data_IF_476290407155
#
_entry.id   IF_476290407155
#
_cell.length_a   1.000
_cell.length_b   1.000
_cell.length_c   1.000
_cell.angle_alpha   90.00
_cell.angle_beta   90.00
_cell.angle_gamma   90.00
#
_symmetry.space_group_name_H-M   'P 1'
#
loop_
_entity.id
_entity.type
_entity.pdbx_description
1 polymer ?
#
# COMPACT_ATOMS: atom_id res chain seq x y z
N UNK A 1 12.99 18.87 -9.68
CA UNK A 1 13.02 18.75 -11.16
C UNK A 1 12.63 17.40 -11.72
N UNK A 2 11.30 17.87 -12.92
CA UNK A 2 10.39 16.79 -13.87
C UNK A 2 11.21 15.38 -14.12
N UNK A 3 10.90 14.47 -13.70
CA UNK A 3 11.37 13.19 -14.59
C UNK A 3 10.01 12.41 -15.24
N UNK A 4 10.37 11.89 -16.54
CA UNK A 4 9.08 11.27 -17.50
C UNK A 4 10.33 10.44 -18.13
N UNK A 5 9.26 9.20 -18.87
CA UNK A 5 9.71 8.26 -19.80
C UNK A 5 10.41 9.43 -20.92
N UNK A 6 11.31 8.96 -21.44
CA UNK A 6 11.64 9.61 -23.18
C UNK A 6 10.61 9.39 -23.95
N UNK A 7 9.94 9.92 -24.15
CA UNK A 7 8.83 10.31 -25.22
C UNK A 7 9.14 9.15 -26.94
N UNK A 8 10.04 9.41 -27.13
CA UNK A 8 10.83 8.91 -28.03
C UNK A 8 10.84 7.65 -28.63
N UNK A 9 10.40 6.44 -27.19
CA UNK A 9 10.07 5.23 -27.65
C UNK A 9 9.29 4.91 -27.81
N UNK A 10 8.54 4.34 -29.07
CA UNK A 10 7.06 3.88 -29.62
C UNK A 10 6.90 2.95 -28.81
N UNK A 11 5.47 2.88 -28.42
CA UNK A 11 4.99 1.73 -28.22
C UNK A 11 4.95 0.37 -28.66
N UNK A 12 5.70 -0.34 -27.94
CA UNK A 12 6.10 -1.62 -28.80
C UNK A 12 6.87 -2.86 -27.81
N UNK A 13 7.89 -2.05 -27.02
CA UNK A 13 9.33 -2.78 -26.17
C UNK A 13 9.27 -2.89 -25.11
N UNK A 14 8.93 -3.68 -23.97
CA UNK A 14 9.06 -3.34 -22.88
C UNK A 14 8.86 -2.59 -21.65
N UNK A 15 7.32 -2.78 -21.58
CA UNK A 15 6.55 -1.63 -20.44
C UNK A 15 7.03 -2.00 -19.12
N UNK A 16 7.94 -0.87 -18.46
CA UNK A 16 8.32 -1.17 -17.36
C UNK A 16 9.13 0.43 -16.41
N UNK A 17 8.73 1.04 -15.67
CA UNK A 17 9.80 2.03 -15.23
C UNK A 17 11.18 1.49 -15.67
N UNK A 18 11.66 -0.08 -14.69
CA UNK A 18 12.90 -0.24 -15.39
C UNK A 18 13.65 -0.67 -16.47
N UNK A 19 12.93 -0.61 -17.73
CA UNK A 19 13.18 -1.04 -19.14
C UNK A 19 13.89 0.50 -20.14
N UNK A 20 13.05 1.57 -19.32
CA UNK A 20 13.23 3.42 -19.74
C UNK A 20 14.07 4.10 -19.02
N UNK A 21 14.60 4.71 -20.13
CA UNK A 21 15.90 5.62 -19.74
C UNK A 21 14.76 7.18 -19.03
N UNK A 22 15.51 7.40 -18.05
CA UNK A 22 14.73 8.70 -17.22
C UNK A 22 15.37 10.32 -17.98
N UNK A 23 14.25 10.93 -18.38
CA UNK A 23 14.56 11.91 -18.84
C UNK A 23 14.23 13.21 -18.26
N UNK A 24 14.68 14.36 -17.76
CA UNK A 24 14.22 15.70 -17.65
C UNK A 24 13.02 16.41 -18.79
N UNK A 25 12.07 17.07 -17.51
CA UNK A 25 10.93 17.23 -18.27
C UNK A 25 11.31 18.71 -18.23
N UNK A 26 11.06 19.99 -19.02
CA UNK A 26 11.46 20.20 -20.25
C UNK A 26 13.34 19.88 -21.05
N UNK A 27 13.67 19.11 -21.65
CA UNK A 27 14.64 18.38 -21.61
C UNK A 27 16.05 19.23 -21.98
N UNK A 28 15.66 20.04 -23.10
CA UNK A 28 16.66 20.72 -23.72
C UNK A 28 17.10 22.03 -22.63
N UNK A 29 16.19 22.90 -22.31
CA UNK A 29 16.01 23.62 -20.84
C UNK A 29 16.84 23.55 -19.88
N UNK A 30 16.44 21.81 -19.19
CA UNK A 30 16.75 21.38 -18.29
C UNK A 30 18.14 21.12 -18.16
N UNK A 31 18.68 19.95 -20.03
CA UNK A 31 20.31 20.06 -19.43
C UNK A 31 21.24 20.92 -19.97
N UNK A 32 20.28 22.21 -21.08
CA UNK A 32 21.24 23.84 -20.94
C UNK A 32 21.44 24.62 -19.73
N UNK A 33 20.93 24.24 -18.52
CA UNK A 33 21.29 25.00 -17.54
C UNK A 33 21.70 23.95 -15.97
N UNK A 34 23.49 24.79 -16.04
CA UNK A 34 24.25 24.16 -14.98
C UNK A 34 23.41 23.40 -13.77
N UNK A 35 22.69 24.32 -12.88
CA UNK A 35 21.70 23.79 -11.95
C UNK A 35 21.08 23.26 -12.34
N UNK A 36 19.86 23.16 -13.19
CA UNK A 36 18.70 21.65 -13.24
C UNK A 36 19.61 21.04 -13.63
N UNK A 37 20.52 20.45 -14.62
CA UNK A 37 21.24 19.38 -14.72
C UNK A 37 21.79 18.67 -13.36
N UNK A 38 22.75 19.58 -12.53
CA UNK A 38 22.94 18.82 -11.74
C UNK A 38 21.80 18.18 -10.69
N UNK A 39 20.96 18.76 -10.61
CA UNK A 39 19.08 18.55 -9.96
C UNK A 39 18.64 17.28 -10.68
N UNK A 40 18.93 17.04 -11.98
CA UNK A 40 18.39 15.77 -12.50
C UNK A 40 19.32 14.80 -12.82
N UNK A 41 20.78 14.80 -12.24
CA UNK A 41 21.62 14.16 -12.32
C UNK A 41 21.19 13.59 -10.73
N UNK A 42 21.37 14.16 -9.83
CA UNK A 42 21.10 13.69 -8.46
C UNK A 42 19.72 13.02 -8.33
N UNK A 43 18.78 13.29 -8.98
CA UNK A 43 17.49 12.62 -9.21
C UNK A 43 17.51 11.09 -9.85
N UNK A 44 18.14 11.32 -11.19
CA UNK A 44 18.19 9.92 -11.60
C UNK A 44 19.26 9.35 -10.80
N UNK A 45 20.24 9.42 -10.26
CA UNK A 45 21.04 8.66 -9.19
C UNK A 45 20.36 8.13 -8.35
N UNK A 46 19.28 8.41 -7.17
CA UNK A 46 18.78 8.15 -6.70
C UNK A 46 17.64 7.40 -7.06
N UNK A 47 16.65 7.29 -7.86
CA UNK A 47 15.85 6.25 -8.78
C UNK A 47 16.33 5.62 -9.31
N UNK A 48 17.85 5.49 -9.91
CA UNK A 48 18.69 4.18 -10.48
C UNK A 48 19.39 3.20 -9.38
N UNK A 49 19.33 4.03 -8.25
CA UNK A 49 19.82 2.99 -7.06
C UNK A 49 18.46 2.38 -6.30
N UNK A 50 17.49 3.43 -6.26
CA UNK A 50 15.93 2.44 -6.07
C UNK A 50 15.94 1.35 -6.82
N UNK A 51 16.16 1.58 -8.56
CA UNK A 51 16.04 0.25 -9.65
C UNK A 51 16.41 -0.39 -9.07
N UNK A 52 18.07 -0.09 -8.81
CA UNK A 52 19.11 -1.86 -8.21
C UNK A 52 18.72 -2.24 -6.89
N UNK A 53 17.63 -1.62 -5.73
CA UNK A 53 17.43 -2.16 -4.72
C UNK A 53 18.54 -1.84 -3.54
N UNK A 54 19.60 -0.79 -4.16
CA UNK A 54 20.91 -0.61 -3.14
C UNK A 54 19.87 0.54 -1.84
N UNK A 55 18.55 1.45 -2.40
CA UNK A 55 18.35 2.00 -1.44
C UNK A 55 16.92 1.71 -1.64
N UNK A 56 16.06 1.63 -0.09
CA UNK A 56 14.83 1.68 0.19
C UNK A 56 13.58 3.04 -0.65
N UNK A 57 12.85 2.90 -0.26
CA UNK A 57 11.76 3.87 -0.74
C UNK A 57 11.71 5.23 0.38
N UNK A 58 11.68 4.76 1.61
CA UNK A 58 12.43 6.11 2.82
C UNK A 58 13.43 6.58 2.76
N UNK A 59 14.60 6.48 1.97
CA UNK A 59 15.82 7.04 1.39
C UNK A 59 15.48 7.71 0.38
N UNK A 60 14.54 7.26 -0.65
CA UNK A 60 14.50 8.02 -1.78
C UNK A 60 13.41 9.22 -1.87
N UNK A 61 12.17 8.59 -1.66
CA UNK A 61 11.29 9.40 -1.75
C UNK A 61 10.58 10.42 -0.66
N UNK A 62 9.80 11.30 -0.57
CA UNK A 62 8.86 11.92 0.36
C UNK A 62 8.06 11.27 0.88
N UNK A 63 8.02 10.30 2.13
CA UNK A 63 6.97 9.28 2.25
C UNK A 63 6.07 9.76 2.31
N UNK A 64 5.78 10.93 3.22
CA UNK A 64 4.22 11.16 3.45
C UNK A 64 3.64 11.60 2.26
N UNK A 65 4.35 12.49 1.04
CA UNK A 65 3.88 12.72 -0.04
C UNK A 65 3.13 11.50 -0.66
N UNK A 66 3.91 10.81 -1.10
CA UNK A 66 4.32 9.40 -1.96
C UNK A 66 3.34 8.67 -0.98
N UNK A 67 3.22 8.12 -0.04
CA UNK A 67 1.92 7.36 0.60
C UNK A 67 0.65 8.29 0.54
N UNK A 68 0.45 9.49 0.44
CA UNK A 68 -0.69 10.23 0.02
C UNK A 68 -1.47 10.38 -1.42
N UNK A 69 0.01 10.50 -2.30
CA UNK A 69 -0.60 10.20 -3.74
C UNK A 69 -1.28 8.74 -4.18
N UNK A 70 -0.77 7.86 -3.58
CA UNK A 70 -1.22 6.74 -3.73
C UNK A 70 -2.57 6.16 -3.42
N UNK A 71 -3.02 6.93 -1.67
CA UNK A 71 -4.52 6.83 -0.82
C UNK A 71 -5.04 7.75 -1.83
N UNK A 72 -4.92 8.89 -2.28
CA UNK A 72 -5.82 9.49 -3.52
C UNK A 72 -6.04 8.55 -4.44
N UNK A 73 -4.93 8.49 -4.97
CA UNK A 73 -5.40 7.16 -6.35
C UNK A 73 -6.09 5.73 -6.04
N UNK A 74 -6.37 5.68 -4.70
CA UNK A 74 -7.34 4.38 -4.62
C UNK A 74 -8.27 5.16 -4.21
N UNK A 75 -8.64 6.37 -3.16
CA UNK A 75 -10.03 7.36 -3.23
C UNK A 75 -10.63 7.65 -4.81
N UNK A 76 -10.11 7.86 -5.51
CA UNK A 76 -10.79 8.25 -6.85
C UNK A 76 -10.76 6.89 -7.67
N UNK A 77 -10.17 6.06 -7.12
CA UNK A 77 -10.47 4.58 -7.74
C UNK A 77 -10.21 4.22 -9.61
N UNK A 78 -9.47 5.14 -9.94
CA UNK A 78 -9.19 5.32 -11.42
C UNK A 78 -7.33 5.05 -11.29
N UNK A 79 -6.48 3.97 -11.54
CA UNK A 79 -5.39 3.77 -11.13
C UNK A 79 -4.82 3.76 -12.58
N UNK A 80 -4.95 5.14 -13.30
CA UNK A 80 -3.98 5.52 -14.13
C UNK A 80 -3.08 7.09 -13.85
N UNK A 81 -3.27 7.39 -13.35
CA UNK A 81 -2.24 8.38 -12.76
C UNK A 81 -0.41 7.26 -12.07
N UNK A 82 -0.90 6.21 -11.38
CA UNK A 82 0.49 5.55 -10.83
C UNK A 82 0.44 4.51 -11.88
N UNK A 83 0.27 4.28 -13.31
CA UNK A 83 0.96 4.12 -14.11
C UNK A 83 2.18 4.90 -14.18
N UNK A 84 3.49 3.71 -14.53
CA UNK A 84 4.90 4.22 -14.32
C UNK A 84 4.78 4.97 -15.57
N UNK A 85 4.25 5.33 -16.50
CA UNK A 85 4.68 6.18 -17.64
C UNK A 85 3.47 7.64 -17.32
N UNK A 86 2.59 7.77 -16.40
CA UNK A 86 2.07 8.69 -16.36
C UNK A 86 2.38 9.60 -15.21
N UNK A 87 2.81 8.87 -14.10
CA UNK A 87 3.64 9.55 -12.75
C UNK A 87 4.95 9.99 -13.30
N UNK A 88 4.53 11.55 -12.72
CA UNK A 88 6.01 12.57 -13.16
C UNK A 88 6.69 12.96 -11.59
N UNK A 89 7.83 12.79 -11.34
CA UNK A 89 8.80 12.78 -10.29
C UNK A 89 9.09 14.07 -10.30
N UNK A 90 9.20 15.19 -9.03
CA UNK A 90 9.75 16.08 -8.63
C UNK A 90 11.03 16.15 -7.87
N UNK A 91 12.25 16.22 -8.03
CA UNK A 91 13.13 16.25 -7.19
C UNK A 91 13.07 18.04 -6.28
N UNK A 92 13.30 17.58 -4.57
CA UNK A 92 13.22 18.49 -3.30
C UNK A 92 14.63 18.76 -3.06
N UNK A 93 15.52 19.46 -3.66
CA UNK A 93 16.82 20.26 -3.29
C UNK A 93 17.17 20.50 -2.14
N UNK A 94 16.06 20.91 -1.44
CA UNK A 94 15.51 21.13 0.33
C UNK A 94 16.05 19.55 1.12
N UNK A 95 15.08 18.78 0.56
CA UNK A 95 14.78 17.47 1.63
C UNK A 95 15.92 16.62 0.87
N UNK A 96 16.38 16.93 -0.36
CA UNK A 96 16.92 15.70 -1.26
C UNK A 96 16.08 14.49 -1.32
N UNK A 97 14.89 14.49 -1.67
CA UNK A 97 13.91 13.42 -1.47
C UNK A 97 13.09 13.60 -2.77
N UNK A 98 12.43 12.57 -3.47
CA UNK A 98 11.75 12.79 -4.63
C UNK A 98 10.63 12.47 -4.26
N UNK A 99 9.15 13.33 -5.23
CA UNK A 99 8.27 13.47 -4.94
C UNK A 99 7.49 13.55 -5.60
N UNK A 100 5.97 12.60 -5.72
CA UNK A 100 5.14 12.17 -7.05
C UNK A 100 4.95 13.14 -7.40
N UNK A 101 4.22 13.41 -8.55
CA UNK A 101 3.42 14.06 -9.11
C UNK A 101 1.84 13.84 -10.18
N UNK A 102 0.72 13.52 -9.77
CA UNK A 102 -0.36 13.63 -10.24
C UNK A 102 -0.24 13.85 -11.81
N UNK A 103 -0.23 13.21 -13.15
CA UNK A 103 -0.84 13.47 -13.63
C UNK A 103 -1.70 12.48 -15.11
N UNK A 104 -2.24 13.42 -15.58
CA UNK A 104 -3.34 12.60 -16.49
C UNK A 104 -4.51 11.65 -15.47
N UNK A 105 -5.07 12.52 -14.28
CA UNK A 105 -5.72 11.42 -13.66
C UNK A 105 -7.26 12.23 -14.17
N UNK A 106 -8.25 11.25 -15.49
CA UNK A 106 -8.83 11.79 -15.94
C UNK A 106 -10.76 11.16 -15.30
N UNK A 107 -10.72 9.82 -14.38
CA UNK A 107 -11.67 9.74 -14.40
C UNK A 107 -11.67 9.35 -12.81
N UNK A 108 -13.10 9.41 -12.01
CA UNK A 108 -13.67 8.78 -10.76
C UNK A 108 -13.88 7.31 -11.39
N UNK A 109 -13.28 6.15 -10.52
CA UNK A 109 -14.25 5.22 -10.96
C UNK A 109 -14.16 4.27 -9.99
N UNK A 110 -15.25 3.36 -9.57
CA UNK A 110 -15.71 2.68 -8.38
C UNK A 110 -14.80 1.74 -7.96
N UNK A 111 -14.24 1.39 -6.74
CA UNK A 111 -13.41 0.49 -6.08
C UNK A 111 -14.31 -1.14 -6.07
N UNK A 112 -14.05 -2.19 -5.73
CA UNK A 112 -13.96 -2.80 -5.35
C UNK A 112 -15.47 -3.76 -6.67
N UNK A 113 -15.60 -3.06 -8.20
CA UNK A 113 -16.20 -3.47 -9.01
C UNK A 113 -14.70 -4.03 -10.00
N UNK A 114 -15.15 -5.22 -11.13
CA UNK A 114 -14.43 -5.68 -12.00
C UNK A 114 -14.30 -4.33 -12.78
N UNK A 115 -13.57 -3.93 -13.08
CA UNK A 115 -13.20 -2.79 -14.29
C UNK A 115 -13.36 -3.50 -15.64
N UNK A 116 -13.88 -3.55 -16.45
CA UNK A 116 -13.97 -3.52 -17.80
C UNK A 116 -13.61 -2.81 -19.11
N UNK A 117 -12.89 -1.27 -18.69
CA UNK A 117 -12.24 -0.76 -19.10
C UNK A 117 -10.83 -0.31 -19.67
N UNK A 118 -9.78 -1.02 -18.98
CA UNK A 118 -8.65 -1.02 -18.89
C UNK A 118 -7.91 -2.40 -19.39
N UNK A 119 -8.96 -3.40 -19.20
CA UNK A 119 -8.63 -4.75 -20.36
C UNK A 119 -9.74 -5.64 -20.10
N UNK A 120 -9.78 -6.83 -21.20
CA UNK A 120 -11.17 -7.68 -21.36
C UNK A 120 -10.54 -8.95 -20.30
N UNK A 121 -10.10 -8.44 -19.14
CA UNK A 121 -10.33 -9.26 -18.31
C UNK A 121 -10.91 -8.54 -16.80
N UNK A 122 -11.58 -9.29 -15.85
CA UNK A 122 -12.39 -8.62 -14.78
C UNK A 122 -11.27 -8.50 -13.33
N UNK A 123 -10.45 -7.30 -13.49
CA UNK A 123 -9.90 -7.56 -12.94
C UNK A 123 -10.28 -6.90 -11.30
N UNK A 124 -10.69 -7.39 -10.00
CA UNK A 124 -11.14 -6.65 -8.81
C UNK A 124 -10.35 -5.36 -8.94
N UNK A 125 -10.93 -4.09 -8.74
CA UNK A 125 -10.42 -3.05 -8.72
C UNK A 125 -10.01 -2.86 -6.43
N UNK A 126 -8.62 -3.61 -6.35
CA UNK A 126 -8.38 -3.18 -4.87
C UNK A 126 -7.42 -1.92 -5.04
N UNK A 127 -7.62 -1.57 -3.65
CA UNK A 127 -6.44 -0.68 -3.06
C UNK A 127 -4.97 -1.10 -3.20
N UNK A 128 -4.15 -0.29 -4.18
CA UNK A 128 -2.50 -1.07 -4.31
C UNK A 128 -2.14 -1.01 -3.68
N UNK A 129 -2.15 -1.04 -2.13
CA UNK A 129 -1.23 -1.96 -1.41
C UNK A 129 -1.55 -3.25 -1.13
N UNK A 130 -3.02 -3.73 -1.75
CA UNK A 130 -3.35 -5.20 -1.28
C UNK A 130 -2.15 -5.95 -2.09
N UNK A 131 -2.49 -7.39 -1.77
CA UNK A 131 -1.03 -8.28 -1.81
C UNK A 131 0.58 -7.88 -2.07
N UNK A 132 1.15 -6.68 -1.68
CA UNK A 132 1.80 -6.21 -1.56
C UNK A 132 3.04 -6.78 -0.51
N UNK A 133 4.14 -7.67 -0.57
CA UNK A 133 4.93 -7.73 -0.02
C UNK A 133 6.10 -6.86 0.78
N UNK A 134 6.50 -6.65 2.53
CA UNK A 134 7.57 -6.59 2.91
C UNK A 134 8.66 -7.22 2.24
N UNK A 135 10.03 -6.50 2.45
CA UNK A 135 11.39 -7.06 1.82
C UNK A 135 11.57 -7.57 1.10
N UNK A 136 12.69 -8.71 0.81
CA UNK A 136 13.00 -9.43 -0.54
C UNK A 136 12.33 -10.43 -0.65
N UNK A 137 11.62 -11.15 -0.03
CA UNK A 137 10.92 -12.33 0.10
C UNK A 137 9.67 -12.36 -0.94
N UNK A 138 10.34 -12.85 -2.30
CA UNK A 138 9.71 -14.09 -2.88
C UNK A 138 10.02 -13.73 -4.11
N UNK A 139 10.75 -14.68 -5.05
CA UNK A 139 10.81 -15.13 -6.31
C UNK A 139 9.55 -15.00 -7.27
N UNK A 140 8.76 -13.96 -7.07
CA UNK A 140 7.40 -13.73 -7.46
C UNK A 140 7.60 -13.70 -8.83
N UNK A 141 7.52 -14.85 -10.04
CA UNK A 141 7.83 -14.79 -11.27
C UNK A 141 5.97 -14.37 -11.49
N UNK A 142 5.95 -12.64 -12.03
CA UNK A 142 4.09 -12.89 -12.31
C UNK A 142 4.18 -13.52 -13.63
N UNK A 143 2.68 -14.41 -13.71
CA UNK A 143 2.72 -14.28 -14.71
C UNK A 143 3.21 -13.86 -16.17
N UNK A 144 2.98 -13.75 -16.77
CA UNK A 144 3.70 -12.90 -17.86
C UNK A 144 2.83 -11.96 -18.62
N UNK A 145 2.18 -11.40 -17.99
CA UNK A 145 1.46 -10.29 -18.16
C UNK A 145 1.66 -9.20 -17.38
N UNK A 146 1.98 -9.63 -16.11
CA UNK A 146 2.22 -8.55 -14.86
C UNK A 146 3.55 -7.71 -14.89
N UNK A 147 3.76 -6.89 -15.88
CA UNK A 147 4.72 -5.90 -15.80
C UNK A 147 4.11 -4.79 -15.57
N UNK A 148 3.54 -4.19 -15.23
CA UNK A 148 2.87 -2.79 -14.71
C UNK A 148 3.10 -2.66 -13.33
N UNK A 149 3.15 -3.49 -12.61
CA UNK A 149 2.91 -3.42 -10.83
C UNK A 149 4.51 -3.44 -10.02
N UNK A 150 5.68 -3.39 -10.92
CA UNK A 150 6.52 -3.50 -10.53
C UNK A 150 7.28 -1.92 -9.53
N UNK A 151 6.73 -1.34 -9.28
CA UNK A 151 7.48 -0.03 -9.56
C UNK A 151 6.47 -0.20 -8.03
N UNK A 152 5.40 -0.31 -7.43
CA UNK A 152 4.80 -0.49 -6.11
C UNK A 152 5.19 -1.57 -5.57
N UNK A 153 5.19 -2.92 -6.52
CA UNK A 153 5.98 -3.97 -5.48
C UNK A 153 7.34 -3.61 -4.71
N UNK A 154 7.95 -2.90 -5.32
CA UNK A 154 9.51 -2.41 -5.26
C UNK A 154 9.20 -1.56 -3.84
N UNK A 155 8.37 -0.08 -4.11
CA UNK A 155 8.02 0.87 -3.06
C UNK A 155 7.60 0.02 -2.12
N UNK A 156 6.31 -0.91 -2.14
CA UNK A 156 5.77 -1.47 -0.24
C UNK A 156 6.56 -2.14 0.02
N UNK A 157 7.77 -2.75 -0.43
CA UNK A 157 9.30 -3.78 0.25
C UNK A 157 9.23 -2.71 1.55
N UNK A 158 9.23 -1.50 1.96
CA UNK A 158 9.70 -0.85 2.74
C UNK A 158 8.71 -0.72 4.15
N UNK A 159 8.80 -0.95 4.93
CA UNK A 159 7.89 -1.09 6.36
C UNK A 159 7.26 0.22 6.37
N UNK A 160 8.45 0.78 6.60
CA UNK A 160 8.05 2.59 6.83
C UNK A 160 6.88 3.49 5.71
N UNK A 161 7.28 2.78 4.56
CA UNK A 161 6.41 3.50 3.58
C UNK A 161 5.37 2.90 3.47
N UNK A 162 4.91 1.64 3.78
CA UNK A 162 3.46 1.25 4.46
C UNK A 162 3.05 1.17 5.07
N UNK A 163 3.31 1.76 6.48
CA UNK A 163 2.55 1.95 7.35
C UNK A 163 2.18 3.73 6.88
N UNK A 164 3.08 4.40 6.39
CA UNK A 164 2.58 5.86 5.96
C UNK A 164 1.51 5.89 5.27
N UNK A 165 1.13 4.64 3.91
CA UNK A 165 0.49 4.57 3.16
C UNK A 165 -0.60 4.14 3.72
N UNK A 166 -0.97 3.21 4.58
CA UNK A 166 -2.07 2.98 5.43
C UNK A 166 -2.71 4.08 6.33
N UNK A 167 -1.50 4.55 7.24
CA UNK A 167 -2.21 6.20 8.16
C UNK A 167 -2.88 7.25 6.66
N UNK A 168 -2.19 7.49 5.33
CA UNK A 168 -2.94 8.05 4.11
C UNK A 168 -4.36 7.51 4.00
N UNK A 169 -4.65 5.96 3.86
CA UNK A 169 -5.80 5.43 3.68
C UNK A 169 -6.39 5.79 4.61
N UNK A 170 -6.20 5.55 5.82
CA UNK A 170 -7.07 6.46 7.44
C UNK A 170 -7.60 7.07 7.09
N UNK A 171 -6.58 8.07 7.14
CA UNK A 171 -6.85 9.78 6.64
C UNK A 171 -7.32 9.91 5.52
N UNK A 172 -7.75 9.49 4.45
CA UNK A 172 -8.46 9.96 3.15
C UNK A 172 -10.16 8.93 3.41
N UNK A 173 -9.86 8.12 4.19
CA UNK A 173 -11.10 7.02 4.39
C UNK A 173 -12.29 7.70 5.46
N UNK A 174 -11.56 8.72 5.92
CA UNK A 174 -12.37 9.31 6.75
C UNK A 174 -13.32 10.36 6.73
N UNK A 175 -14.93 9.75 6.60
CA UNK A 175 -16.52 11.08 5.76
C UNK A 175 -15.74 12.30 6.03
N UNK A 176 -14.91 12.60 7.11
CA UNK A 176 -14.67 14.42 7.29
C UNK A 176 -13.48 14.96 6.46
N UNK A 177 -13.03 13.92 5.48
CA UNK A 177 -11.63 14.35 4.55
C UNK A 177 -12.71 14.95 3.87
N UNK A 178 -13.63 14.33 2.91
CA UNK A 178 -14.10 14.90 2.12
C UNK A 178 -15.19 15.92 2.39
N UNK A 179 -15.68 15.79 3.73
CA UNK A 179 -17.52 16.33 4.13
C UNK A 179 -16.27 17.89 4.11
N UNK A 180 -15.37 18.24 4.65
CA UNK A 180 -14.52 19.63 5.14
C UNK A 180 -13.47 20.12 3.44
N UNK A 181 -13.16 18.91 2.56
CA UNK A 181 -12.90 19.68 1.10
C UNK A 181 -13.60 20.19 0.16
N UNK A 182 -15.44 19.24 0.22
CA UNK A 182 -16.20 20.25 -0.33
C UNK A 182 -16.96 21.18 0.09
N UNK A 183 -17.05 21.35 1.26
CA UNK A 183 -17.46 22.44 2.22
C UNK A 183 -16.51 23.72 1.80
N UNK A 184 -15.33 23.51 1.95
CA UNK A 184 -14.13 24.88 1.90
C UNK A 184 -14.23 25.07 0.34
N UNK A 185 -15.03 24.29 -0.57
CA UNK A 185 -14.63 24.32 -2.22
C UNK A 185 -15.79 24.85 -2.72
N UNK A 186 -17.12 24.59 -2.26
CA UNK A 186 -18.33 24.55 -2.29
C UNK A 186 -18.68 25.84 -3.78
N UNK A 187 -18.20 27.20 -2.96
CA UNK A 187 -18.20 28.19 -4.06
C UNK A 187 -17.56 28.20 -5.19
N UNK A 188 -16.31 27.70 -5.35
CA UNK A 188 -15.37 27.47 -6.50
C UNK A 188 -15.60 26.49 -6.93
N UNK A 189 -16.47 25.50 -6.94
CA UNK A 189 -17.16 24.11 -7.44
C UNK A 189 -18.02 24.87 -8.05
N UNK A 190 -19.23 25.48 -7.70
CA UNK A 190 -19.89 26.31 -7.98
C UNK A 190 -19.45 27.15 -9.48
N UNK A 191 -18.16 28.18 -9.20
CA UNK A 191 -18.34 29.24 -10.26
C UNK A 191 -17.89 28.12 -11.01
N UNK A 192 -16.76 26.87 -10.96
CA UNK A 192 -16.03 26.33 -11.96
C UNK A 192 -17.04 25.44 -13.06
N UNK A 193 -18.59 25.03 -12.40
CA UNK A 193 -19.34 24.65 -12.41
C UNK A 193 -20.08 25.25 -13.86
N UNK A 194 -20.48 26.86 -13.40
CA UNK A 194 -20.91 27.55 -14.23
C UNK A 194 -20.47 28.19 -15.52
N UNK A 195 -18.88 28.14 -15.59
CA UNK A 195 -17.96 28.25 -16.18
C UNK A 195 -17.92 27.02 -17.42
N UNK A 196 -18.12 26.06 -17.20
CA UNK A 196 -18.43 25.02 -18.15
C UNK A 196 -19.61 24.61 -18.89
N UNK A 197 -20.18 25.02 -17.96
CA UNK A 197 -21.69 25.18 -18.39
C UNK A 197 -21.96 26.20 -19.49
N UNK A 198 -21.38 26.86 -19.76
CA UNK A 198 -21.46 28.15 -21.08
C UNK A 198 -21.14 27.42 -22.17
N UNK A 199 -20.59 26.37 -22.55
CA UNK A 199 -19.89 25.23 -23.70
C UNK A 199 -20.76 23.80 -23.38
N UNK A 200 -20.80 23.31 -22.49
CA UNK A 200 -21.79 22.43 -21.83
C UNK A 200 -22.85 22.42 -21.13
N UNK A 201 -23.72 22.69 -21.94
CA UNK A 201 -25.02 22.86 -20.47
C UNK A 201 -25.36 22.10 -20.06
N UNK A 202 -25.34 20.70 -19.63
CA UNK A 202 -25.74 19.50 -19.54
C UNK A 202 -24.71 18.93 -18.42
N UNK A 203 -23.79 19.91 -18.51
CA UNK A 203 -22.05 19.38 -17.66
C UNK A 203 -22.90 19.78 -16.00
N UNK A 204 -23.09 18.47 -15.30
CA UNK A 204 -23.18 18.30 -13.41
C UNK A 204 -21.70 17.77 -13.42
N UNK A 205 -21.37 17.90 -11.92
CA UNK A 205 -20.52 17.15 -11.36
C UNK A 205 -21.00 16.68 -10.16
N UNK A 206 -21.35 15.10 -11.00
CA UNK A 206 -22.53 14.47 -10.52
C UNK A 206 -21.13 13.02 -9.57
N UNK A 207 -19.92 13.19 -10.31
CA UNK A 207 -18.70 12.18 -9.45
C UNK A 207 -18.90 11.86 -7.89
N UNK A 208 -19.22 12.89 -7.30
CA UNK A 208 -18.99 13.31 -5.61
C UNK A 208 -19.33 11.49 -4.94
N UNK A 209 -20.89 11.38 -5.33
CA UNK A 209 -21.55 10.20 -5.00
C UNK A 209 -19.78 8.80 -4.87
N UNK A 210 -19.71 8.72 -6.08
CA UNK A 210 -18.45 7.48 -6.11
C UNK A 210 -17.50 7.88 -5.21
N UNK A 211 -17.24 9.23 -5.18
CA UNK A 211 -15.63 9.30 -3.72
C UNK A 211 -15.92 9.00 -2.57
N UNK A 212 -17.23 8.83 -1.96
CA UNK A 212 -17.96 8.60 -1.05
C UNK A 212 -17.67 7.12 -1.21
N UNK A 213 -18.93 6.33 -2.06
CA UNK A 213 -18.23 4.90 -2.11
C UNK A 213 -17.22 4.54 -2.02
N UNK A 214 -15.82 4.59 -2.46
CA UNK A 214 -14.51 4.38 -2.57
C UNK A 214 -14.09 5.08 -1.14
N UNK A 215 -14.16 5.67 -0.87
CA UNK A 215 -13.89 5.61 0.88
C UNK A 215 -14.36 4.67 1.74
N UNK A 216 -15.84 4.66 1.35
CA UNK A 216 -16.15 3.18 2.49
C UNK A 216 -15.70 1.93 1.88
N UNK A 217 -15.21 1.81 0.96
CA UNK A 217 -14.67 0.26 0.37
C UNK A 217 -13.33 0.67 1.16
N UNK A 218 -12.20 1.66 1.00
CA UNK A 218 -11.05 1.64 2.19
C UNK A 218 -11.14 1.22 3.12
N UNK A 219 -12.36 1.61 3.79
CA UNK A 219 -12.92 1.96 5.38
C UNK A 219 -12.69 0.22 5.56
N UNK A 220 -13.57 -0.38 4.30
CA UNK A 220 -13.58 -1.98 4.92
C UNK A 220 -12.45 -2.91 4.86
N UNK A 221 -11.94 -2.24 3.65
CA UNK A 221 -10.40 -2.68 3.54
C UNK A 221 -9.07 -2.70 5.19
N UNK A 222 -9.66 -2.01 5.75
CA UNK A 222 -9.00 -1.44 6.76
C UNK A 222 -9.33 -2.20 7.83
N UNK A 223 -10.82 -2.45 8.39
CA UNK A 223 -11.70 -2.95 8.89
C UNK A 223 -12.33 -4.20 9.14
N UNK A 224 -11.35 -5.44 8.58
CA UNK A 224 -12.12 -6.63 8.32
C UNK A 224 -12.73 -7.46 9.63
N UNK A 225 -13.53 -8.35 9.29
CA UNK A 225 -14.27 -8.84 10.51
C UNK A 225 -13.00 -9.84 10.74
N UNK A 226 -12.38 -10.13 10.19
CA UNK A 226 -11.50 -11.16 10.85
C UNK A 226 -9.49 -11.11 10.03
N UNK A 227 -8.92 -10.74 10.99
CA UNK A 227 -7.38 -10.06 10.65
C UNK A 227 -7.22 -10.95 10.32
N UNK A 228 -6.59 -11.97 11.12
CA UNK A 228 -5.66 -13.09 11.38
C UNK A 228 -6.29 -14.49 12.22
N UNK A 229 -5.64 -15.66 11.71
CA UNK A 229 -5.71 -16.54 12.54
C UNK A 229 -4.65 -17.31 13.32
N UNK A 230 -4.64 -17.24 14.74
CA UNK A 230 -3.32 -17.64 15.30
C UNK A 230 -3.57 -19.25 16.14
N UNK A 231 -2.66 -19.18 16.44
CA UNK A 231 -3.05 -21.19 16.97
C UNK A 231 -1.29 -20.93 18.13
N UNK A 232 -1.65 -21.66 19.13
CA UNK A 232 -0.04 -22.25 20.05
C UNK A 232 0.23 -23.17 19.96
N UNK A 233 1.68 -23.18 19.68
CA UNK A 233 2.15 -24.36 18.62
C UNK A 233 2.84 -24.73 20.33
N UNK A 234 2.58 -25.72 21.64
CA UNK A 234 3.03 -25.76 22.21
C UNK A 234 4.23 -26.14 22.30
N UNK A 235 4.29 -27.67 20.75
CA UNK A 235 5.64 -28.34 20.69
C UNK A 235 6.75 -27.86 20.00
N UNK A 236 6.48 -26.41 19.80
CA UNK A 236 7.73 -25.32 19.27
C UNK A 236 8.21 -24.46 20.77
N UNK A 237 7.13 -24.44 21.72
CA UNK A 237 7.63 -23.77 22.49
C UNK A 237 8.53 -23.90 23.58
N UNK A 238 9.28 -22.97 23.67
CA UNK A 238 10.94 -23.82 24.79
C UNK A 238 11.24 -22.49 25.83
N UNK A 239 11.46 -22.93 26.89
CA UNK A 239 11.75 -22.29 28.22
C UNK A 239 10.56 -21.31 28.39
N UNK A 240 11.36 -19.83 28.16
CA UNK A 240 10.45 -18.82 28.61
C UNK A 240 10.22 -18.12 27.24
N UNK A 241 9.78 -19.29 25.78
CA UNK A 241 9.55 -18.69 24.56
C UNK A 241 7.75 -19.57 24.31
N UNK A 242 7.11 -18.36 23.84
CA UNK A 242 5.81 -19.38 23.63
C UNK A 242 5.93 -18.87 21.74
N UNK A 243 5.65 -20.04 21.21
CA UNK A 243 5.58 -20.75 19.85
C UNK A 243 3.96 -20.04 19.24
N UNK A 244 3.69 -19.35 18.19
CA UNK A 244 2.38 -19.18 17.27
C UNK A 244 2.46 -19.42 15.91
N UNK A 245 1.45 -20.32 15.41
CA UNK A 245 1.65 -20.27 13.80
C UNK A 245 0.24 -19.33 13.67
N UNK A 246 0.80 -18.39 12.67
CA UNK A 246 -0.49 -17.32 12.16
C UNK A 246 -0.46 -17.56 10.79
N UNK A 247 -1.91 -17.24 10.18
CA UNK A 247 -2.17 -17.28 9.11
C UNK A 247 -3.14 -16.28 8.32
N UNK A 248 -2.36 -15.14 7.79
CA UNK A 248 -2.95 -14.00 7.71
C UNK A 248 -3.92 -13.86 6.13
N UNK A 249 -5.09 -14.19 6.14
CA UNK A 249 -5.55 -14.28 5.57
C UNK A 249 -6.67 -12.73 4.61
N UNK A 250 -5.86 -11.60 5.41
CA UNK A 250 -6.09 -10.13 4.45
C UNK A 250 -5.33 -9.86 3.80
N UNK A 251 -5.57 -9.10 2.62
CA UNK A 251 -4.64 -8.82 1.86
C UNK A 251 -3.85 -7.68 1.98
N UNK A 252 -3.61 -7.67 3.13
CA UNK A 252 -2.33 -6.15 4.04
C UNK A 252 -1.56 -6.63 4.79
N UNK A 253 -0.21 -6.53 5.06
CA UNK A 253 0.71 -7.13 6.13
C UNK A 253 -0.57 -6.86 7.19
N UNK A 254 -0.18 -7.43 8.34
CA UNK A 254 -0.44 -7.20 10.04
C UNK A 254 0.81 -7.37 10.58
N UNK A 255 0.75 -6.33 11.66
CA UNK A 255 1.53 -6.52 12.76
C UNK A 255 1.42 -6.86 14.03
N UNK A 256 2.06 -8.00 14.79
CA UNK A 256 1.61 -8.18 16.10
C UNK A 256 2.06 -7.12 16.98
N UNK A 257 1.72 -6.76 17.71
CA UNK A 257 2.00 -5.82 18.58
C UNK A 257 2.85 -6.10 19.86
N UNK A 258 1.57 -7.19 20.19
CA UNK A 258 1.44 -7.47 21.92
C UNK A 258 0.69 -8.84 22.00
N UNK A 259 0.63 -9.49 23.01
CA UNK A 259 -0.41 -10.78 23.50
C UNK A 259 -0.37 -10.63 24.82
N UNK A 260 -1.63 -11.54 25.32
CA UNK A 260 -2.43 -11.78 26.88
C UNK A 260 -2.32 -12.81 27.16
N UNK A 261 -2.43 -12.84 28.45
CA UNK A 261 -3.06 -14.79 28.71
C UNK A 261 -4.14 -13.83 30.59
N UNK A 262 -5.05 -13.54 29.75
CA UNK A 262 -6.12 -13.29 30.84
C UNK A 262 -5.80 -11.90 31.42
N UNK A 263 -4.73 -11.68 32.21
CA UNK A 263 -3.93 -10.37 33.22
C UNK A 263 -3.36 -9.56 32.27
N UNK A 264 -3.90 -8.43 31.47
CA UNK A 264 -3.15 -7.45 30.80
C UNK A 264 -2.30 -7.67 29.54
N UNK A 265 -2.57 -6.68 28.59
CA UNK A 265 -1.56 -6.92 27.71
C UNK A 265 -0.25 -6.79 27.63
N UNK A 266 0.58 -7.49 27.27
CA UNK A 266 2.09 -7.46 27.37
C UNK A 266 2.27 -7.30 26.09
N UNK A 267 2.82 -5.94 25.55
CA UNK A 267 3.59 -4.94 24.72
C UNK A 267 5.02 -5.68 24.18
N UNK A 268 4.75 -6.00 22.56
CA UNK A 268 6.33 -6.49 22.22
C UNK A 268 7.05 -5.85 21.97
N UNK A 269 8.57 -5.68 22.35
CA UNK A 269 9.32 -4.57 22.02
C UNK A 269 10.43 -4.45 20.53
N UNK A 270 9.23 -5.49 20.18
CA UNK A 270 9.62 -5.24 18.68
C UNK A 270 8.34 -6.02 17.99
N UNK A 271 7.55 -5.16 17.29
CA UNK A 271 6.35 -6.04 16.43
C UNK A 271 7.11 -6.75 15.44
N UNK A 272 6.14 -7.73 15.13
CA UNK A 272 6.70 -8.86 14.50
C UNK A 272 5.11 -8.70 12.80
N UNK A 273 5.76 -8.43 11.65
CA UNK A 273 4.83 -8.60 10.51
C UNK A 273 4.45 -9.97 9.95
N UNK A 274 3.28 -10.00 9.84
CA UNK A 274 3.34 -11.08 8.83
C UNK A 274 2.15 -10.76 7.54
N UNK A 275 2.99 -11.40 6.74
CA UNK A 275 2.45 -11.26 5.62
C UNK A 275 1.39 -11.88 4.94
N UNK A 276 0.88 -10.56 3.83
CA UNK A 276 -0.88 -11.73 3.34
C UNK A 276 -0.09 -13.10 2.71
N UNK A 277 -1.45 -14.18 3.05
CA UNK A 277 -1.42 -15.08 2.49
C UNK A 277 -1.61 -15.32 0.32
N UNK A 278 -0.50 -14.87 -0.23
CA UNK A 278 -0.62 -15.07 -1.56
C UNK A 278 -1.55 -15.91 -1.79
N UNK A 279 -1.12 -17.20 -1.70
CA UNK A 279 -1.82 -18.30 -1.62
C UNK A 279 -3.10 -18.50 -1.45
N UNK A 280 -4.07 -19.35 -2.57
CA UNK A 280 -5.17 -18.99 -2.32
C UNK A 280 -5.58 -20.39 -1.83
N UNK A 281 -4.90 -21.17 -1.22
CA UNK A 281 -4.79 -22.51 -0.56
C UNK A 281 -4.37 -22.41 0.89
N UNK A 282 -4.18 -21.49 1.61
CA UNK A 282 -4.20 -21.50 2.96
C UNK A 282 -3.32 -21.79 3.42
N UNK A 283 -2.37 -22.19 2.97
CA UNK A 283 -0.62 -22.87 3.21
C UNK A 283 0.30 -22.11 4.03
N UNK A 284 0.39 -20.61 3.40
CA UNK A 284 1.24 -19.61 3.81
C UNK A 284 1.59 -19.60 5.83
N UNK A 285 1.40 -20.83 6.35
CA UNK A 285 1.98 -20.81 7.68
C UNK A 285 3.08 -20.09 8.17
N UNK A 286 2.88 -18.39 9.11
CA UNK A 286 3.94 -17.85 9.55
C UNK A 286 4.21 -18.10 10.98
N UNK A 287 5.48 -18.58 11.66
CA UNK A 287 5.83 -18.86 12.99
C UNK A 287 6.15 -17.53 13.62
N UNK A 288 6.36 -17.14 14.78
CA UNK A 288 6.43 -16.41 15.53
C UNK A 288 6.62 -16.59 16.95
N UNK A 289 7.78 -16.49 17.40
CA UNK A 289 8.19 -16.59 19.14
C UNK A 289 8.07 -15.52 19.76
N UNK A 290 7.21 -15.30 20.92
CA UNK A 290 7.63 -14.59 21.53
C UNK A 290 8.05 -14.45 23.53
N UNK A 291 8.81 -14.11 24.09
CA UNK A 291 9.41 -14.11 25.24
C UNK A 291 8.22 -13.72 26.54
N UNK A 292 8.69 -14.60 27.25
CA UNK A 292 7.62 -14.33 28.65
C UNK A 292 7.77 -13.38 29.57
N UNK A 293 6.83 -12.60 30.37
CA UNK A 293 7.73 -12.16 31.20
C UNK A 293 8.37 -13.16 32.35
N UNK A 294 9.52 -12.37 33.34
CA UNK A 294 10.26 -13.25 33.91
C UNK A 294 9.85 -13.70 35.11
N UNK A 295 9.66 -15.47 35.36
CA UNK A 295 8.81 -15.47 36.64
C UNK A 295 7.30 -16.68 35.95
N UNK A 296 6.75 -15.94 35.02
CA UNK A 296 5.70 -16.36 34.21
C UNK A 296 5.70 -18.14 33.36
N UNK A 297 4.93 -18.55 33.63
CA UNK A 297 4.59 -19.80 33.15
C UNK A 297 3.48 -20.24 31.61
N UNK A 298 3.14 -21.12 30.67
CA UNK A 298 2.30 -20.31 29.69
C UNK A 298 1.14 -21.41 30.11
N UNK A 299 0.52 -20.03 30.00
CA UNK A 299 -0.76 -20.72 30.68
C UNK A 299 -1.80 -21.49 29.32
N UNK A 300 -2.97 -22.06 29.29
CA UNK A 300 -3.99 -22.57 28.03
C UNK A 300 -4.24 -21.90 27.20
N UNK A 301 -4.27 -22.17 26.47
CA UNK A 301 -4.70 -21.54 24.76
C UNK A 301 -5.71 -20.75 24.83
N UNK A 302 -6.73 -21.11 25.78
CA UNK A 302 -7.80 -20.89 25.47
C UNK A 302 -8.27 -19.30 26.53
N UNK A 303 -7.37 -18.72 26.93
CA UNK A 303 -7.28 -17.35 27.59
C UNK A 303 -5.73 -16.90 26.71
N UNK A 304 -5.33 -17.23 26.01
CA UNK A 304 -4.25 -16.61 25.28
C UNK A 304 -5.00 -15.66 24.18
N UNK A 305 -4.36 -14.27 23.92
CA UNK A 305 -4.69 -13.41 22.64
C UNK A 305 -3.85 -12.96 22.43
N UNK A 306 -3.71 -12.83 20.94
CA UNK A 306 -2.77 -12.07 20.40
C UNK A 306 -3.28 -10.35 20.47
N UNK A 307 -2.29 -9.73 20.49
CA UNK A 307 -3.11 -8.51 19.94
C UNK A 307 -1.99 -7.69 18.75
N UNK A 308 -3.05 -7.58 17.35
CA UNK A 308 -2.90 -7.09 16.15
C UNK A 308 -3.67 -5.87 15.30
N UNK A 309 -2.94 -5.62 13.84
CA UNK A 309 -3.32 -4.97 13.46
C UNK A 309 -2.75 -4.72 12.27
N UNK A 310 -3.60 -4.47 10.83
CA UNK A 310 -3.01 -3.96 10.19
C UNK A 310 -1.73 -3.09 10.31
N UNK A 311 -0.54 -3.42 9.09
CA UNK A 311 0.78 -3.14 9.04
C UNK A 311 0.42 -1.13 9.44
N UNK A 312 0.52 0.12 10.26
CA UNK A 312 0.72 0.65 10.09
C UNK A 312 -0.95 1.97 10.66
N UNK A 313 -1.67 0.29 10.59
CA UNK A 313 -3.17 1.39 11.17
C UNK A 313 -2.91 1.71 12.62
N UNK A 314 -4.22 2.57 13.03
CA UNK A 314 -4.47 3.17 14.60
C UNK A 314 -5.06 1.98 15.17
N UNK A 315 -5.90 1.18 14.69
CA UNK A 315 -6.85 0.32 15.40
C UNK A 315 -6.04 -1.13 15.89
N UNK A 316 -5.92 -0.97 16.94
CA UNK A 316 -5.55 -2.72 17.39
C UNK A 316 -6.57 -3.92 17.77
N UNK A 317 -6.57 -4.72 17.29
CA UNK A 317 -7.71 -5.56 17.62
C UNK A 317 -6.93 -6.88 18.65
N UNK A 318 -7.60 -7.47 19.32
CA UNK A 318 -7.35 -8.66 20.29
C UNK A 318 -8.05 -9.58 19.25
N UNK A 319 -7.55 -10.86 19.08
CA UNK A 319 -7.38 -11.67 18.19
C UNK A 319 -7.09 -13.26 19.46
N UNK A 320 -8.57 -13.77 19.70
CA UNK A 320 -8.11 -15.61 20.27
C UNK A 320 -7.68 -16.26 19.77
N UNK A 321 -6.51 -16.87 20.17
CA UNK A 321 -5.41 -18.02 19.67
C UNK A 321 -6.23 -19.93 20.31
N UNK A 322 -5.97 -20.48 19.54
CA UNK A 322 -7.09 -21.84 19.30
C UNK A 322 -5.58 -22.55 20.16
N UNK A 323 -5.51 -24.24 20.19
CA UNK A 323 -4.60 -25.28 20.19
C UNK A 323 -4.17 -25.30 19.19
N UNK A 324 -2.63 -25.23 18.57
CA UNK A 324 -2.57 -25.76 17.33
C UNK A 324 -2.41 -27.73 16.82
N UNK A 325 -3.46 -28.05 16.17
CA UNK A 325 -3.40 -29.26 16.13
C UNK A 325 -3.22 -29.76 14.52
N UNK A 326 -2.24 -30.51 14.32
CA UNK A 326 -1.62 -30.73 13.21
C UNK A 326 -2.12 -31.23 11.78
N UNK A 327 -3.45 -31.34 11.86
CA UNK A 327 -4.89 -31.72 11.06
C UNK A 327 -5.59 -30.34 10.54
N UNK A 328 -5.65 -29.64 11.19
CA UNK A 328 -6.09 -28.09 10.89
C UNK A 328 -5.50 -27.49 9.74
N UNK A 329 -4.46 -27.56 9.99
CA UNK A 329 -4.05 -27.03 8.17
C UNK A 329 -3.93 -27.81 7.37
N UNK A 330 -4.88 -29.11 7.22
CA UNK A 330 -4.93 -30.00 5.95
C UNK A 330 -6.42 -29.74 5.77
N UNK A 331 -7.27 -29.02 6.50
CA UNK A 331 -8.36 -28.98 6.28
C UNK A 331 -8.78 -27.61 5.34
N UNK A 332 -7.60 -26.55 5.20
CA UNK A 332 -8.29 -25.74 4.66
C UNK A 332 -8.12 -25.78 3.26
N UNK A 333 -7.45 -27.16 2.35
CA UNK A 333 -7.73 -27.60 1.11
C UNK A 333 -8.79 -27.40 0.53
N UNK A 334 -10.01 -27.47 0.91
CA UNK A 334 -11.18 -27.68 0.18
C UNK A 334 -11.57 -26.74 -0.13
#
# INVERSE_FOLDING_TARGET
>A
YWLSKDDDLQYGLGQALWATDLAPMPRNSTLGDSLQNLLFQKAKSLLESFRRNELSSSEVFDVPKFATFLALSDLFGAHHCDYYDNIRFYYNPITSRIEPIIHDHGAIVALGIEDHFASNEAYLNRIIGSEKQIGEQIEYQPPHSFKKTALYEQIFKDPQFYRAYVQALERVSDPAFLDEFFDRRKEQIREKVQIIRLENPLYDFCCTDMLYENQEQIRRALHPARLIEAYYDRSSSQGEEVAFKIVNYHNLPVEIVGWSWGEGPVRLARPRVVQADLGRDRSAVQSIAVGLPAGEHAGPAEVLKLRARILGASEVVEVSVRPFEASELAAGQH
#
